data_IF_381010785665
#
_entry.id   IF_381010785665
#
_cell.length_a   1.000
_cell.length_b   1.000
_cell.length_c   1.000
_cell.angle_alpha   90.00
_cell.angle_beta   90.00
_cell.angle_gamma   90.00
#
_symmetry.space_group_name_H-M   'P 1'
#
loop_
_entity.id
_entity.type
_entity.pdbx_description
1 polymer ?
#
# COMPACT_ATOMS: atom_id res chain seq x y z
N UNK A 1 6.54 0.55 -18.32
CA UNK A 1 7.89 0.36 -17.50
C UNK A 1 7.61 1.22 -16.17
N UNK A 2 7.95 0.59 -14.82
CA UNK A 2 7.35 1.75 -13.75
C UNK A 2 8.94 2.16 -13.22
N UNK A 3 8.98 2.72 -11.75
CA UNK A 3 9.94 3.46 -11.38
C UNK A 3 10.29 2.61 -10.27
N UNK A 4 11.84 2.73 -9.68
CA UNK A 4 11.68 2.26 -8.25
C UNK A 4 10.85 2.70 -7.17
N UNK A 5 9.89 3.51 -7.34
CA UNK A 5 8.95 4.19 -6.20
C UNK A 5 7.69 3.89 -5.98
N UNK A 6 7.26 2.41 -6.78
CA UNK A 6 6.15 1.58 -6.70
C UNK A 6 6.51 1.08 -4.99
N UNK A 7 7.43 1.00 -3.91
CA UNK A 7 7.26 1.07 -2.58
C UNK A 7 6.08 1.48 -2.29
N UNK A 8 5.75 2.71 -2.85
CA UNK A 8 4.98 3.68 -2.15
C UNK A 8 3.49 3.15 -2.85
N UNK A 9 3.30 2.66 -3.48
CA UNK A 9 1.91 2.08 -4.27
C UNK A 9 1.44 1.12 -3.35
N UNK A 10 1.10 1.29 -2.02
CA UNK A 10 0.68 0.49 -1.28
C UNK A 10 -0.79 0.35 -1.07
N UNK A 11 -1.61 -0.74 -0.41
CA UNK A 11 -2.81 -0.46 -0.24
C UNK A 11 -3.46 -0.81 1.20
N UNK A 12 -4.18 0.57 1.30
CA UNK A 12 -4.87 0.60 2.93
C UNK A 12 -6.02 -0.30 3.18
N UNK A 13 -5.78 -1.27 4.14
CA UNK A 13 -6.65 -2.03 4.59
C UNK A 13 -7.98 -1.15 5.48
N UNK A 14 -7.60 -0.02 6.06
CA UNK A 14 -7.94 0.73 7.01
C UNK A 14 -6.96 1.86 7.32
N UNK A 15 -7.64 2.70 8.22
CA UNK A 15 -6.69 3.89 8.71
C UNK A 15 -5.60 3.35 9.26
N UNK A 16 -5.03 2.14 9.87
CA UNK A 16 -4.49 1.33 10.67
C UNK A 16 -3.76 0.34 10.00
N UNK A 17 -4.06 0.23 9.41
CA UNK A 17 -3.38 -1.48 8.30
C UNK A 17 -2.83 -0.96 6.96
N UNK A 18 -1.87 -1.29 6.62
CA UNK A 18 -1.47 -1.02 4.95
C UNK A 18 -1.11 -2.71 4.76
N UNK A 19 -1.02 -2.61 3.56
CA UNK A 19 -0.21 -3.77 2.25
C UNK A 19 1.15 -3.40 1.93
N UNK A 20 2.52 -3.93 1.99
CA UNK A 20 3.64 -2.90 1.45
C UNK A 20 4.53 -4.22 1.15
N UNK A 21 4.93 -4.20 0.10
CA UNK A 21 6.09 -4.82 -0.05
C UNK A 21 7.17 -5.43 0.58
N UNK A 22 7.22 -6.92 0.98
CA UNK A 22 8.43 -7.52 2.04
C UNK A 22 10.09 -6.68 1.82
N UNK A 23 9.98 -6.67 0.52
CA UNK A 23 11.68 -6.37 0.83
C UNK A 23 11.81 -4.79 0.95
N UNK A 24 10.34 -3.71 1.39
CA UNK A 24 10.87 -2.59 1.22
C UNK A 24 10.73 -2.23 2.70
N UNK A 25 12.17 -2.37 2.98
CA UNK A 25 12.06 -2.01 4.77
C UNK A 25 11.77 -0.41 4.92
N UNK A 26 12.22 0.49 4.20
CA UNK A 26 12.03 1.97 4.80
C UNK A 26 11.06 2.50 4.60
N UNK A 27 10.03 1.81 3.56
CA UNK A 27 8.75 2.61 4.01
C UNK A 27 8.00 1.48 5.05
N UNK A 28 8.53 0.39 5.17
CA UNK A 28 7.64 0.03 6.70
C UNK A 28 7.66 0.22 7.83
N UNK A 29 8.95 0.84 7.67
CA UNK A 29 9.55 1.78 9.20
C UNK A 29 8.97 2.81 9.31
N UNK A 30 8.43 3.45 8.03
CA UNK A 30 8.06 4.37 8.05
C UNK A 30 6.44 5.00 8.78
N UNK A 31 5.47 3.75 7.89
CA UNK A 31 4.01 3.24 8.88
C UNK A 31 4.15 2.58 9.97
N UNK A 32 5.30 2.34 10.46
CA UNK A 32 5.24 0.89 11.87
C UNK A 32 5.69 2.38 12.77
N UNK A 33 6.32 3.68 12.44
CA UNK A 33 6.69 5.08 13.29
C UNK A 33 5.29 6.33 13.43
N UNK A 34 4.27 5.60 12.41
CA UNK A 34 3.26 6.58 12.50
C UNK A 34 2.12 5.90 13.18
N UNK A 35 2.69 5.11 13.30
CA UNK A 35 1.35 3.38 14.45
C UNK A 35 0.57 2.70 13.47
N UNK A 36 0.86 2.65 12.20
CA UNK A 36 0.43 2.30 11.34
C UNK A 36 1.28 0.42 10.57
N UNK A 37 0.18 -0.31 10.87
CA UNK A 37 0.43 -1.75 10.93
C UNK A 37 0.52 -2.27 9.45
N UNK A 38 1.86 -2.70 9.01
CA UNK A 38 2.26 -3.12 7.88
C UNK A 38 1.91 -4.48 7.77
N UNK A 39 1.12 -4.60 6.53
CA UNK A 39 1.16 -6.32 6.12
C UNK A 39 1.51 -6.65 5.08
N UNK A 40 2.64 -7.15 5.24
CA UNK A 40 4.10 -7.35 4.34
C UNK A 40 3.34 -8.75 3.61
N UNK A 41 3.77 -8.54 1.98
CA UNK A 41 3.17 -9.73 1.00
C UNK A 41 4.05 -9.15 -0.25
N UNK A 42 5.03 -10.62 -0.69
CA UNK A 42 5.85 -10.41 -1.70
C UNK A 42 5.15 -10.30 -3.10
N UNK A 43 4.84 -8.81 -4.24
CA UNK A 43 4.62 -9.40 -5.03
C UNK A 43 5.91 -8.41 -6.27
N UNK A 44 6.58 -9.07 -5.83
CA UNK A 44 8.20 -8.27 -6.82
C UNK A 44 8.09 -8.79 -7.92
N UNK A 45 7.51 -9.61 -8.68
CA UNK A 45 7.48 -10.53 -9.94
C UNK A 45 6.31 -9.37 -10.69
N UNK A 46 5.18 -9.53 -9.81
CA UNK A 46 3.91 -8.47 -10.38
C UNK A 46 4.97 -7.30 -10.75
N UNK A 47 5.37 -6.68 -10.00
CA UNK A 47 5.83 -5.44 -9.94
C UNK A 47 6.74 -4.97 -11.40
N UNK A 48 6.93 -6.04 -11.79
CA UNK A 48 7.94 -6.12 -13.06
C UNK A 48 6.90 -5.69 -14.47
N UNK A 49 5.57 -5.98 -14.15
CA UNK A 49 4.72 -5.74 -14.76
C UNK A 49 4.22 -3.80 -14.39
N UNK A 50 4.88 -3.43 -13.78
CA UNK A 50 4.90 -1.44 -13.61
C UNK A 50 3.73 -1.42 -12.62
N UNK A 51 2.61 -2.35 -12.03
CA UNK A 51 2.22 -2.10 -10.71
C UNK A 51 2.54 -2.46 -9.10
N UNK A 52 2.36 -2.00 -8.20
CA UNK A 52 1.98 -2.34 -6.79
C UNK A 52 0.85 -2.35 -6.12
N UNK A 53 0.67 -2.65 -5.24
CA UNK A 53 -0.96 -3.21 -4.37
C UNK A 53 -1.76 -1.86 -5.41
N UNK A 54 -1.62 -1.32 -5.15
CA UNK A 54 -2.94 -0.01 -5.46
C UNK A 54 -3.17 -0.19 -6.67
N UNK A 55 -2.37 -0.36 -7.80
CA UNK A 55 -2.48 -0.40 -9.01
C UNK A 55 -3.19 -2.02 -9.78
N UNK A 56 -3.05 -2.90 -8.54
CA UNK A 56 -3.38 -4.33 -8.64
C UNK A 56 -4.80 -4.92 -7.87
N UNK A 57 -5.50 -3.61 -7.48
CA UNK A 57 -6.94 -3.54 -6.88
C UNK A 57 -7.65 -2.72 -7.22
N UNK A 58 -8.96 -3.07 -6.86
CA UNK A 58 -10.32 -1.78 -7.03
C UNK A 58 -10.87 -1.82 -5.89
N UNK A 59 -11.13 -1.14 -5.25
CA UNK A 59 -11.69 -1.08 -3.74
C UNK A 59 -13.28 -0.81 -4.26
N UNK A 60 -13.85 -1.92 -4.42
CA UNK A 60 -15.52 -1.67 -5.29
C UNK A 60 -16.08 -1.49 -4.02
N UNK A 61 -15.87 -1.56 -2.27
CA UNK A 61 -16.58 -1.57 -1.35
C UNK A 61 -15.58 -1.11 -0.11
N UNK A 62 -16.30 0.27 0.68
CA UNK A 62 -15.32 0.65 1.82
C UNK A 62 -16.57 1.14 2.65
N UNK A 63 -16.16 0.59 3.87
CA UNK A 63 -17.51 1.26 4.99
C UNK A 63 -17.05 2.59 5.54
N UNK A 64 -18.30 3.50 5.49
CA UNK A 64 -18.20 4.55 5.46
C UNK A 64 -19.28 5.68 5.29
N UNK A 65 -19.16 7.20 5.31
CA UNK A 65 -20.47 7.91 4.60
C UNK A 65 -19.66 8.50 3.84
N UNK A 66 -20.17 9.55 3.19
CA UNK A 66 -19.22 10.83 2.64
C UNK A 66 -19.03 12.03 3.42
N UNK A 67 -17.83 12.40 3.99
CA UNK A 67 -17.24 13.43 4.62
C UNK A 67 -16.30 14.07 3.96
N UNK A 68 -16.11 15.26 4.38
CA UNK A 68 -15.24 16.40 3.74
C UNK A 68 -13.93 16.28 5.10
N UNK A 69 -12.75 16.16 4.29
CA UNK A 69 -11.35 16.26 4.90
C UNK A 69 -10.81 17.17 4.54
N UNK A 70 -11.27 18.79 3.66
CA UNK A 70 -10.31 19.71 3.81
C UNK A 70 -10.66 20.72 5.23
#
# INVERSE_FOLDING_TARGET
MSSKWLSMNVLMIDEKRVLVETDEIPIQKMFEKLGIKCIKVSIRHANSLGGGFHCWTTDIRRRGTLESYL
#
